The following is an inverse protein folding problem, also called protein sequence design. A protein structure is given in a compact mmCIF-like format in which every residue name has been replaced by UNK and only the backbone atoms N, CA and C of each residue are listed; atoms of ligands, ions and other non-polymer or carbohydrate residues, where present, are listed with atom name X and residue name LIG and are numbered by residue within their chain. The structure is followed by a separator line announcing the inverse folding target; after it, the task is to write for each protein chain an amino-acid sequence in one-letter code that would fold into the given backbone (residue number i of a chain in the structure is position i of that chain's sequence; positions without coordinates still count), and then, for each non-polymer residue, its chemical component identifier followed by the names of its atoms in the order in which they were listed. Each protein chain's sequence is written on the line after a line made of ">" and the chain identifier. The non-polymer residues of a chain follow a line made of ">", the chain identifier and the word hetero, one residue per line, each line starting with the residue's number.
data_IF_466938489362
#
_entry.id   IF_466938489362
#
_cell.length_a   1.000
_cell.length_b   1.000
_cell.length_c   1.000
_cell.angle_alpha   90.00
_cell.angle_beta   90.00
_cell.angle_gamma   90.00
#
_symmetry.space_group_name_H-M   'P 1'
#
loop_
_entity.id
_entity.type
_entity.pdbx_description
1 polymer ?
#
# COMPACT_ATOMS: atom_id res chain seq x y z
N UNK A 1 -11.67 11.45 6.88
CA UNK A 1 -11.17 9.64 6.98
C UNK A 1 -11.72 8.48 6.32
N UNK A 2 -13.15 8.55 6.09
CA UNK A 2 -13.96 7.27 5.79
C UNK A 2 -13.94 7.01 3.79
N UNK A 3 -13.82 8.11 3.57
CA UNK A 3 -13.66 7.67 2.28
C UNK A 3 -12.15 7.26 1.71
N UNK A 4 -11.08 8.11 2.85
CA UNK A 4 -9.60 7.88 2.54
C UNK A 4 -9.50 6.41 2.75
N UNK A 5 -9.72 5.62 3.80
CA UNK A 5 -9.40 4.18 4.50
C UNK A 5 -10.40 3.01 3.05
N UNK A 6 -11.59 3.67 2.51
CA UNK A 6 -12.05 3.09 1.51
C UNK A 6 -10.61 2.96 0.16
N UNK A 7 -10.30 4.20 -0.43
CA UNK A 7 -9.28 4.46 -0.98
C UNK A 7 -8.23 3.58 -1.05
N UNK A 8 -7.77 3.36 0.47
CA UNK A 8 -6.56 2.90 0.75
C UNK A 8 -6.74 1.26 0.52
N UNK A 9 -7.91 0.71 0.83
CA UNK A 9 -8.32 -0.49 0.78
C UNK A 9 -8.60 -0.82 -0.61
N UNK A 10 -9.04 -0.49 -1.47
CA UNK A 10 -8.83 0.17 -3.08
C UNK A 10 -7.72 -0.19 -3.48
N UNK A 11 -6.50 0.51 -3.02
CA UNK A 11 -5.33 0.37 -3.76
C UNK A 11 -4.54 -0.91 -2.88
N UNK A 12 -5.40 -1.14 -1.90
CA UNK A 12 -4.48 -2.43 -1.24
C UNK A 12 -5.18 -3.60 -2.40
N UNK A 13 -6.03 -3.79 -2.26
CA UNK A 13 -6.88 -4.47 -3.05
C UNK A 13 -6.41 -4.47 -4.89
N UNK A 14 -6.15 -3.57 -4.97
CA UNK A 14 -5.71 -3.57 -6.86
C UNK A 14 -3.77 -4.20 -6.73
N UNK A 15 -3.12 -3.75 -5.99
CA UNK A 15 -1.89 -4.48 -5.52
C UNK A 15 -2.04 -5.47 -5.82
N UNK A 16 -2.82 -6.02 -4.39
CA UNK A 16 -2.70 -8.08 -4.65
C UNK A 16 -3.30 -8.56 -6.02
N UNK A 17 -4.64 -7.69 -6.55
CA UNK A 17 -5.01 -8.24 -7.88
C UNK A 17 -4.02 -8.43 -8.55
N UNK A 18 -3.10 -7.38 -9.09
CA UNK A 18 -2.35 -6.97 -10.17
C UNK A 18 -0.67 -7.82 -9.27
N UNK A 19 -0.35 -8.67 -8.50
CA UNK A 19 1.00 -9.38 -8.31
C UNK A 19 1.11 -10.65 -8.97
N UNK A 20 0.41 -10.97 -9.69
CA UNK A 20 0.54 -12.60 -10.36
C UNK A 20 0.08 -12.01 -11.97
N UNK A 21 0.49 -10.45 -12.02
CA UNK A 21 -0.25 -10.83 -13.33
C UNK A 21 1.05 -10.15 -14.43
N UNK A 22 1.38 -10.08 -15.16
CA UNK A 22 2.53 -10.20 -16.19
C UNK A 22 2.30 -8.72 -16.65
N UNK A 23 2.92 -7.37 -15.85
CA UNK A 23 3.32 -6.34 -16.46
C UNK A 23 3.75 -6.70 -17.87
N UNK A 24 3.16 -5.89 -18.85
CA UNK A 24 3.81 -6.27 -20.05
C UNK A 24 5.13 -5.24 -20.22
N UNK A 25 5.83 -4.10 -19.21
CA UNK A 25 6.72 -3.47 -19.68
C UNK A 25 8.07 -3.92 -18.91
N UNK A 26 7.74 -5.17 -18.06
CA UNK A 26 8.88 -5.87 -16.82
C UNK A 26 9.10 -7.04 -17.41
N UNK A 27 10.75 -7.06 -18.39
CA UNK A 27 11.00 -8.58 -18.54
C UNK A 27 11.62 -8.72 -17.40
N UNK A 28 10.61 -9.68 -16.85
CA UNK A 28 11.11 -10.57 -15.76
C UNK A 28 11.98 -11.60 -15.51
N UNK A 29 13.22 -11.06 -15.01
CA UNK A 29 14.85 -11.92 -14.81
C UNK A 29 14.36 -12.77 -13.44
N UNK A 30 13.64 -11.96 -12.42
CA UNK A 30 13.44 -11.84 -10.96
C UNK A 30 12.05 -12.47 -10.32
N UNK A 31 11.11 -13.20 -10.97
CA UNK A 31 9.43 -13.37 -10.60
C UNK A 31 9.50 -13.26 -9.19
N UNK A 32 9.98 -13.49 -8.29
CA UNK A 32 10.02 -13.62 -6.91
C UNK A 32 10.21 -12.70 -6.26
N UNK A 33 10.64 -11.41 -6.68
CA UNK A 33 10.98 -10.26 -6.06
C UNK A 33 9.98 -9.42 -6.09
N UNK A 34 9.32 -8.87 -7.48
CA UNK A 34 8.47 -8.30 -7.60
C UNK A 34 6.75 -8.44 -7.07
N UNK A 35 6.48 -9.54 -7.35
CA UNK A 35 5.53 -10.47 -6.48
C UNK A 35 5.51 -9.92 -4.64
N UNK A 36 6.70 -10.10 -4.13
CA UNK A 36 6.62 -9.97 -2.79
C UNK A 36 6.42 -8.84 -2.15
N UNK A 37 7.24 -7.92 -3.19
CA UNK A 37 7.06 -6.21 -2.94
C UNK A 37 5.78 -5.82 -3.03
N UNK A 38 4.78 -5.89 -3.58
CA UNK A 38 3.46 -6.29 -3.91
C UNK A 38 2.74 -6.64 -2.92
N UNK A 39 3.10 -7.80 -2.90
CA UNK A 39 2.43 -8.46 -1.57
C UNK A 39 2.67 -7.62 0.14
N UNK A 40 3.53 -7.39 -0.16
CA UNK A 40 4.14 -6.90 1.39
C UNK A 40 3.43 -5.12 1.55
N UNK A 41 3.24 -4.47 0.56
CA UNK A 41 3.53 -3.09 0.34
C UNK A 41 1.50 -3.52 0.24
N UNK A 42 0.96 -4.49 -0.29
CA UNK A 42 -0.68 -4.73 -0.32
C UNK A 42 -1.05 -5.02 1.64
N UNK A 43 -0.52 -5.54 2.08
CA UNK A 43 -0.53 -6.10 2.98
C UNK A 43 0.10 -5.02 4.57
N UNK A 44 0.67 -4.29 4.00
CA UNK A 44 0.87 -2.60 4.89
C UNK A 44 0.28 -2.01 4.70
N UNK A 45 -0.73 -1.82 3.92
CA UNK A 45 -1.55 -0.45 3.34
C UNK A 45 -3.41 -1.42 4.29
N UNK A 46 -3.37 -2.88 3.95
CA UNK A 46 -4.45 -3.44 4.92
C UNK A 46 -4.61 -2.80 6.39
N UNK A 47 -3.13 -3.10 6.74
CA UNK A 47 -2.90 -2.95 8.23
C UNK A 47 -2.83 -0.96 8.31
N UNK A 48 -2.77 -0.28 7.57
CA UNK A 48 -2.81 0.88 8.11
C UNK A 48 -4.06 1.27 7.27
N UNK A 49 -4.85 0.61 6.95
CA UNK A 49 -6.21 0.81 6.83
C UNK A 49 -7.25 0.24 7.94
N UNK A 50 -6.53 -0.65 8.83
CA UNK A 50 -7.43 -1.10 10.31
C UNK A 50 -7.05 -0.28 11.43
N UNK A 51 -5.66 0.13 11.11
CA UNK A 51 -5.30 1.44 12.76
C UNK A 51 -6.03 2.39 12.36
N UNK A 52 -6.45 2.86 10.60
CA UNK A 52 -7.01 4.67 10.92
C UNK A 52 -8.54 4.07 11.17
N UNK A 53 -9.09 3.11 11.00
CA UNK A 53 -10.55 2.41 11.17
C UNK A 53 -10.77 2.51 12.59
N UNK A 54 -9.58 1.91 13.70
CA UNK A 54 -9.66 1.91 14.99
C UNK A 54 -9.24 3.89 15.59
N UNK A 55 -9.43 4.29 14.78
CA UNK A 55 -8.45 5.88 15.22
C UNK A 55 -9.73 6.31 14.53
N UNK A 56 -10.15 6.06 14.08
CA UNK A 56 -11.86 6.65 13.36
C UNK A 56 -12.78 6.32 14.56
N UNK A 57 -12.70 5.77 15.35
CA UNK A 57 -13.61 5.54 16.47
C UNK A 57 -13.50 6.35 17.90
N UNK A 58 -12.03 6.98 17.75
CA UNK A 58 -11.78 7.64 18.99
C UNK A 58 -11.81 9.18 18.56
N UNK A 59 -12.58 9.72 17.43
CA UNK A 59 -13.06 10.83 16.77
C UNK A 59 -11.71 11.77 17.26
N UNK A 60 -10.37 11.38 17.63
CA UNK A 60 -9.20 12.43 17.77
C UNK A 60 -8.62 12.57 16.33
N UNK A 61 -8.56 14.08 16.37
CA UNK A 61 -8.29 14.97 14.64
C UNK A 61 -6.66 15.29 14.67
N UNK A 62 -5.64 14.52 15.49
CA UNK A 62 -4.58 14.74 15.67
C UNK A 62 -4.27 13.25 15.23
N UNK A 63 -4.35 12.07 15.57
CA UNK A 63 -4.44 10.41 15.04
C UNK A 63 -4.57 10.22 13.93
N UNK A 64 -5.70 10.98 13.67
CA UNK A 64 -6.13 11.12 12.06
C UNK A 64 -4.92 11.64 11.26
N UNK A 65 -4.50 12.57 11.62
CA UNK A 65 -3.36 12.90 10.64
C UNK A 65 -2.49 12.07 10.98
N UNK A 66 -1.88 11.44 12.47
CA UNK A 66 -0.52 10.78 12.06
C UNK A 66 -1.22 9.44 10.83
N UNK A 67 -2.14 8.92 10.92
CA UNK A 67 -2.69 7.90 10.06
C UNK A 67 -2.44 8.47 8.47
N UNK A 68 -2.60 9.67 8.16
CA UNK A 68 -2.81 9.93 7.10
C UNK A 68 -1.08 9.96 6.57
N UNK A 69 -0.31 10.76 7.75
CA UNK A 69 1.47 10.71 7.36
C UNK A 69 1.71 9.30 6.99
N UNK A 70 1.35 8.46 7.87
CA UNK A 70 2.01 6.97 8.23
C UNK A 70 1.53 6.11 6.40
N UNK A 71 0.73 6.26 5.88
CA UNK A 71 -0.22 5.61 4.80
C UNK A 71 0.30 6.53 3.98
N UNK A 72 0.83 7.81 3.73
CA UNK A 72 1.57 8.18 2.75
C UNK A 72 2.94 7.87 3.01
N UNK A 73 3.46 7.50 3.51
CA UNK A 73 5.28 7.14 4.11
C UNK A 73 5.46 5.80 2.88
N UNK A 74 4.02 4.75 3.58
CA UNK A 74 3.99 3.27 3.09
C UNK A 74 4.03 3.51 1.61
N UNK A 75 2.77 4.50 0.96
CA UNK A 75 3.08 4.46 -0.31
C UNK A 75 4.48 4.78 -0.98
N UNK A 76 5.19 6.17 -0.79
CA UNK A 76 6.42 6.63 -0.83
C UNK A 76 7.16 5.35 -1.58
N UNK A 77 7.37 4.51 0.04
CA UNK A 77 8.11 3.61 0.45
C UNK A 77 8.34 2.47 -0.94
N UNK A 78 7.06 1.86 -1.27
CA UNK A 78 6.72 1.13 -2.44
C UNK A 78 7.16 1.82 -3.48
N UNK A 79 6.43 3.28 -3.68
CA UNK A 79 7.05 4.03 -5.07
C UNK A 79 8.78 4.15 -5.45
N UNK A 80 9.39 3.75 -4.24
CA UNK A 80 10.63 3.92 -4.47
C UNK A 80 11.29 2.19 -4.75
N UNK A 81 10.56 1.39 -3.49
CA UNK A 81 11.19 -0.10 -3.49
C UNK A 81 10.82 -0.36 -5.15
N UNK A 82 9.48 0.07 -5.84
CA UNK A 82 9.39 -0.80 -7.31
C UNK A 82 10.84 -0.09 -8.35
N UNK A 83 10.98 1.22 -7.92
CA UNK A 83 12.02 2.02 -9.18
C UNK A 83 13.07 1.65 -8.69
N UNK A 84 13.63 1.39 -7.90
CA UNK A 84 15.40 0.58 -7.74
C UNK A 84 15.26 -0.64 -7.80
N UNK A 85 14.27 -1.31 -8.52
CA UNK A 85 14.34 -2.85 -8.80
C UNK A 85 14.09 -3.02 -10.41
N UNK A 86 13.83 -1.86 -10.69
CA UNK A 86 13.67 -1.65 -12.13
C UNK A 86 14.98 -1.37 -13.20
N UNK A 87 16.20 -1.25 -12.01
CA UNK A 87 17.27 -0.67 -12.55
C UNK A 87 17.86 -1.79 -12.48
#
# INVERSE_FOLDING_TARGET
>A
MSIYLVVLLIAAWYLWQKRNDHFLIYNNQNKTNFTSIMAITAIALVVDSLIGFVILLQDDKYLNFITLILSCLTILFFGLAINQWDE
#
